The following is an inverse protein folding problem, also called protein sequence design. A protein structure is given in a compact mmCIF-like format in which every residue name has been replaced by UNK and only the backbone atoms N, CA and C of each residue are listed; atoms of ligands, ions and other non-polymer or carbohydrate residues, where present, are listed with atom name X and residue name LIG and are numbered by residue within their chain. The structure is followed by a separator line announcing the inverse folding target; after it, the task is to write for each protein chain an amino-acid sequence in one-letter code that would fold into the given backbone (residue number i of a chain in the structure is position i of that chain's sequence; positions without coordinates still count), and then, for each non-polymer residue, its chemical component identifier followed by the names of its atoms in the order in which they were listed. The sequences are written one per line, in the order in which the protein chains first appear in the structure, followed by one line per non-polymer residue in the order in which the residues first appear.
data_IF_920082591970
#
_entry.id   IF_920082591970
#
_cell.length_a   1.000
_cell.length_b   1.000
_cell.length_c   1.000
_cell.angle_alpha   90.00
_cell.angle_beta   90.00
_cell.angle_gamma   90.00
#
_symmetry.space_group_name_H-M   'P 1'
#
loop_
_entity.id
_entity.type
_entity.pdbx_description
1 polymer ?
#
# COMPACT_ATOMS: atom_id res chain seq x y z
N UNK A 1 20.07 16.74 -19.06
CA UNK A 1 19.64 17.83 -19.98
C UNK A 1 18.50 18.18 -20.06
N UNK A 2 17.19 17.43 -20.06
CA UNK A 2 15.56 17.48 -19.93
C UNK A 2 15.21 18.22 -18.67
N UNK A 3 16.10 18.20 -17.11
CA UNK A 3 15.52 19.04 -16.05
C UNK A 3 16.11 20.08 -15.96
N UNK A 4 16.96 20.73 -17.03
CA UNK A 4 17.54 21.84 -16.74
C UNK A 4 16.71 22.98 -17.68
N UNK A 5 16.38 22.03 -18.73
CA UNK A 5 15.65 22.72 -19.45
C UNK A 5 13.88 23.99 -18.58
N UNK A 6 13.75 22.72 -17.95
CA UNK A 6 12.47 22.78 -17.08
C UNK A 6 12.61 24.07 -16.19
N UNK A 7 13.87 23.86 -15.67
CA UNK A 7 14.03 25.17 -14.40
C UNK A 7 14.58 26.10 -14.87
N UNK A 8 14.51 26.83 -16.44
CA UNK A 8 14.74 28.25 -16.80
C UNK A 8 13.40 29.21 -16.89
N UNK A 9 12.45 28.47 -17.01
CA UNK A 9 11.08 29.04 -17.38
C UNK A 9 10.18 29.41 -16.16
N UNK A 10 10.54 28.90 -14.99
CA UNK A 10 9.97 28.83 -13.83
C UNK A 10 10.52 28.25 -12.48
N UNK A 11 10.89 29.59 -12.03
CA UNK A 11 11.74 29.41 -10.39
C UNK A 11 10.72 28.78 -9.30
N UNK A 12 10.84 27.57 -8.70
CA UNK A 12 9.98 27.03 -7.49
C UNK A 12 9.87 28.24 -6.55
N UNK A 13 8.72 28.59 -6.10
CA UNK A 13 8.63 29.24 -4.97
C UNK A 13 9.56 28.35 -3.72
N UNK A 14 9.93 29.44 -3.20
CA UNK A 14 10.72 28.86 -1.83
C UNK A 14 10.20 28.49 -0.90
N UNK A 15 11.04 27.32 -0.02
CA UNK A 15 10.38 25.78 0.57
C UNK A 15 9.73 27.14 1.87
N UNK A 16 10.24 28.14 2.38
CA UNK A 16 9.85 28.46 3.44
C UNK A 16 8.51 29.43 3.23
N UNK A 17 8.53 29.70 2.24
CA UNK A 17 6.36 30.26 1.46
C UNK A 17 5.92 28.83 1.96
N UNK A 18 6.40 27.63 1.27
CA UNK A 18 5.17 26.48 1.33
C UNK A 18 5.21 26.07 2.63
N UNK A 19 5.95 25.81 3.51
CA UNK A 19 5.55 25.98 4.98
C UNK A 19 4.87 27.07 5.85
N UNK A 20 5.35 28.14 5.26
CA UNK A 20 4.06 28.96 5.91
C UNK A 20 2.52 28.96 5.46
N UNK A 21 2.46 28.47 3.67
CA UNK A 21 1.12 28.48 3.53
C UNK A 21 0.85 27.00 4.06
N UNK A 22 1.15 25.87 4.25
CA UNK A 22 0.81 24.65 5.27
C UNK A 22 0.21 24.97 6.43
N UNK A 23 1.18 25.57 7.17
CA UNK A 23 1.00 25.83 8.61
C UNK A 23 -0.11 27.35 8.77
N UNK A 24 -0.68 28.50 8.04
CA UNK A 24 -1.39 28.99 7.80
C UNK A 24 -2.88 28.41 7.55
N UNK A 25 -2.77 27.41 6.53
CA UNK A 25 -3.82 26.31 6.18
C UNK A 25 -4.51 25.48 7.49
N UNK A 26 -3.79 25.13 8.38
CA UNK A 26 -3.93 24.44 9.12
C UNK A 26 -4.54 25.44 10.50
N UNK A 27 -3.57 26.13 11.00
CA UNK A 27 -4.08 27.18 12.19
C UNK A 27 -5.06 28.22 11.84
N UNK A 28 -5.66 27.74 10.69
CA UNK A 28 -6.67 29.22 10.06
C UNK A 28 -6.23 30.83 10.45
N UNK A 29 -4.78 31.14 10.91
CA UNK A 29 -4.81 32.35 11.23
C UNK A 29 -3.32 32.74 11.47
N UNK A 30 -3.22 33.62 10.57
CA UNK A 30 -1.65 34.72 10.28
C UNK A 30 -1.16 34.77 11.60
N UNK A 31 -1.75 35.23 12.80
CA UNK A 31 -1.33 35.25 14.12
C UNK A 31 -0.64 33.88 14.74
N UNK A 32 -1.61 32.85 14.94
CA UNK A 32 -1.07 31.62 14.93
C UNK A 32 -0.19 31.14 14.66
N UNK A 33 -0.20 30.89 13.04
CA UNK A 33 0.67 30.77 11.92
C UNK A 33 2.38 31.66 12.72
N UNK A 34 2.59 32.81 12.78
CA UNK A 34 3.19 33.49 13.38
C UNK A 34 3.96 33.49 14.37
N UNK A 35 3.12 32.84 15.19
CA UNK A 35 3.38 32.13 16.88
C UNK A 35 4.50 30.76 16.66
N UNK A 36 3.80 29.91 15.90
CA UNK A 36 4.48 28.70 15.33
C UNK A 36 5.59 28.65 14.55
N UNK A 37 6.05 29.36 13.52
CA UNK A 37 7.05 29.76 12.49
C UNK A 37 8.07 30.46 13.53
N UNK A 38 7.92 31.25 14.70
CA UNK A 38 8.47 32.25 15.25
C UNK A 38 9.12 33.28 14.12
N UNK A 39 7.93 33.89 13.50
CA UNK A 39 8.02 35.12 12.40
C UNK A 39 6.76 36.25 13.11
N UNK A 40 6.96 37.02 12.64
CA UNK A 40 5.87 38.27 12.74
C UNK A 40 4.98 37.98 11.45
N UNK A 41 3.60 38.50 11.81
CA UNK A 41 2.53 38.20 11.08
C UNK A 41 2.79 38.96 9.66
N UNK A 42 3.26 39.98 9.95
CA UNK A 42 3.45 40.72 8.62
C UNK A 42 4.95 40.06 7.84
N UNK A 43 5.43 39.08 8.83
CA UNK A 43 6.88 38.50 7.37
C UNK A 43 5.38 37.28 6.97
N UNK A 44 4.53 36.77 7.50
CA UNK A 44 3.57 35.62 7.35
C UNK A 44 2.71 36.30 6.24
N UNK A 45 2.14 37.21 6.45
CA UNK A 45 1.40 37.87 5.05
C UNK A 45 1.90 38.14 3.95
N UNK A 46 3.28 38.74 4.13
CA UNK A 46 4.51 39.13 2.64
C UNK A 46 4.65 37.64 2.13
N UNK A 47 4.79 36.41 2.86
CA UNK A 47 5.30 35.17 1.93
C UNK A 47 4.25 34.65 1.50
N UNK A 48 2.90 34.80 2.56
CA UNK A 48 1.72 34.11 1.76
C UNK A 48 1.31 34.75 0.40
N UNK A 49 1.65 36.24 0.48
CA UNK A 49 1.25 37.18 -1.04
C UNK A 49 2.02 36.64 -2.35
N UNK A 50 3.79 35.93 -1.56
CA UNK A 50 4.76 35.74 -3.00
C UNK A 50 4.14 34.43 -3.18
N UNK A 51 3.37 33.63 -2.44
CA UNK A 51 2.87 32.19 -3.27
C UNK A 51 1.88 32.79 -3.60
N UNK A 52 0.89 33.57 -3.60
CA UNK A 52 -0.35 33.97 -4.57
C UNK A 52 -0.04 34.22 -5.17
N UNK A 53 1.14 35.14 -5.41
CA UNK A 53 1.69 35.94 -6.85
C UNK A 53 2.15 34.96 -7.41
N UNK A 54 3.20 33.93 -6.86
CA UNK A 54 3.70 32.88 -7.94
C UNK A 54 2.51 32.08 -8.39
N UNK A 55 1.52 31.58 -7.81
CA UNK A 55 0.58 30.82 -8.23
C UNK A 55 -0.56 31.45 -9.33
N UNK A 56 -0.55 32.98 -9.24
CA UNK A 56 -1.34 33.79 -10.33
C UNK A 56 -2.94 33.60 -9.48
N UNK A 57 -3.13 33.39 -8.35
CA UNK A 57 -4.72 33.05 -7.56
C UNK A 57 -4.24 33.19 -6.44
N UNK A 58 -5.17 33.55 -5.34
CA UNK A 58 -5.52 33.98 -3.98
C UNK A 58 -5.69 32.43 -3.57
N UNK A 59 -4.92 32.96 -2.84
CA UNK A 59 -5.27 30.70 -1.96
C UNK A 59 -5.86 30.80 -0.95
N UNK A 60 -6.21 32.18 0.04
CA UNK A 60 -6.74 32.35 1.34
C UNK A 60 -7.67 33.41 1.12
N UNK A 61 -8.95 33.21 1.85
CA UNK A 61 -9.57 34.53 2.08
C UNK A 61 -9.92 34.90 3.02
N UNK A 62 -10.06 36.22 3.51
CA UNK A 62 -9.59 37.15 4.40
C UNK A 62 -10.71 37.50 5.09
N UNK A 63 -11.27 36.80 6.21
CA UNK A 63 -12.47 37.02 7.02
C UNK A 63 -12.09 38.25 8.45
N UNK A 64 -12.84 39.25 8.47
CA UNK A 64 -12.87 39.96 10.05
C UNK A 64 -12.56 38.81 11.24
N UNK A 65 -12.43 37.67 11.21
CA UNK A 65 -11.71 36.82 12.58
C UNK A 65 -11.54 36.10 12.43
N UNK A 66 -11.33 35.04 10.78
CA UNK A 66 -10.55 33.89 10.75
C UNK A 66 -10.27 34.27 9.13
N UNK A 67 -9.07 33.26 8.65
CA UNK A 67 -8.58 33.06 7.39
C UNK A 67 -8.67 31.33 6.96
N UNK A 68 -9.42 31.52 5.69
CA UNK A 68 -10.19 30.23 5.02
C UNK A 68 -9.36 30.24 3.72
N UNK A 69 -8.99 28.88 3.79
CA UNK A 69 -8.62 28.37 2.06
C UNK A 69 -9.81 28.98 1.10
N UNK A 70 -9.35 29.38 -0.14
CA UNK A 70 -9.74 29.12 -1.04
C UNK A 70 -10.48 27.93 -1.74
N UNK A 71 -10.98 27.22 -2.91
CA UNK A 71 -10.97 26.22 -3.95
C UNK A 71 -9.24 25.72 -4.11
N UNK A 72 -8.37 26.60 -5.03
CA UNK A 72 -7.20 26.37 -5.03
C UNK A 72 -6.88 26.30 -4.12
N UNK A 73 -6.80 26.88 -2.80
CA UNK A 73 -5.89 26.78 -1.59
C UNK A 73 -6.20 24.79 -1.45
N UNK A 74 -7.34 25.13 -1.09
CA UNK A 74 -8.04 23.23 -0.64
C UNK A 74 -7.16 22.23 -1.67
N UNK A 75 -7.18 22.77 -3.24
CA UNK A 75 -6.30 21.82 -4.04
C UNK A 75 -4.89 21.63 -3.69
N UNK A 76 -4.15 22.36 -3.29
CA UNK A 76 -2.84 22.77 -3.48
C UNK A 76 -2.32 22.51 -2.01
N UNK A 77 -3.11 22.29 -0.85
CA UNK A 77 -2.51 22.06 0.22
C UNK A 77 -2.39 20.57 0.81
N UNK A 78 -2.94 19.37 0.30
CA UNK A 78 -2.32 17.99 0.12
C UNK A 78 -0.90 17.90 -0.87
N UNK A 79 -0.91 18.86 -1.74
CA UNK A 79 0.36 18.68 -2.54
C UNK A 79 1.69 19.23 -1.88
N UNK A 80 1.31 20.14 -1.75
CA UNK A 80 2.38 20.84 -0.55
C UNK A 80 2.63 20.16 0.53
N UNK A 81 1.54 19.90 1.17
CA UNK A 81 2.10 18.93 2.60
C UNK A 81 2.85 17.74 2.07
N UNK A 82 2.54 16.79 1.28
CA UNK A 82 3.38 15.82 0.51
C UNK A 82 4.24 16.27 0.04
N UNK A 83 4.93 17.26 -0.34
CA UNK A 83 6.24 17.72 -0.49
C UNK A 83 6.84 18.03 0.66
N UNK A 84 6.67 18.72 1.72
CA UNK A 84 7.06 18.83 2.77
C UNK A 84 7.64 17.76 4.02
N UNK A 85 6.65 16.89 3.82
CA UNK A 85 6.80 15.37 4.06
C UNK A 85 7.64 14.52 3.66
N UNK A 86 7.78 14.47 2.47
CA UNK A 86 8.99 13.92 1.59
C UNK A 86 10.47 14.47 1.63
N UNK A 87 10.64 16.10 1.94
CA UNK A 87 11.56 16.84 2.30
C UNK A 87 12.18 16.02 3.55
N UNK A 88 11.05 16.23 4.69
CA UNK A 88 11.25 15.61 5.94
C UNK A 88 12.24 14.41 5.98
N UNK A 89 11.20 13.87 5.76
CA UNK A 89 11.73 11.86 5.25
C UNK A 89 12.64 12.10 5.01
N UNK A 90 12.85 12.40 3.47
CA UNK A 90 14.75 12.57 3.16
C UNK A 90 16.06 13.13 4.05
N UNK A 91 15.56 14.00 5.00
CA UNK A 91 16.43 14.40 5.69
C UNK A 91 16.46 13.83 7.13
N UNK A 92 15.40 13.10 7.29
CA UNK A 92 15.65 12.37 8.37
C UNK A 92 16.60 10.96 7.96
N UNK A 93 16.26 10.23 6.63
CA UNK A 93 16.93 9.24 6.34
C UNK A 93 18.03 9.69 5.87
N UNK A 94 18.67 10.80 5.85
CA UNK A 94 20.42 11.36 5.39
C UNK A 94 20.74 11.32 6.78
N UNK A 95 20.09 11.36 7.71
CA UNK A 95 20.50 11.45 9.19
C UNK A 95 20.90 10.13 10.19
N UNK A 96 19.57 9.60 9.44
CA UNK A 96 19.82 8.04 9.97
C UNK A 96 20.26 7.07 9.23
N UNK A 97 21.33 7.37 8.63
CA UNK A 97 22.07 6.85 7.52
C UNK A 97 22.58 5.47 8.27
N UNK A 98 22.04 4.55 9.01
CA UNK A 98 22.72 3.25 8.98
C UNK A 98 21.88 2.06 8.68
N UNK A 99 20.53 2.02 9.29
CA UNK A 99 19.76 0.98 8.81
C UNK A 99 18.35 1.06 8.86
N UNK A 100 17.36 2.29 8.65
CA UNK A 100 15.81 2.29 8.39
C UNK A 100 15.74 2.08 6.42
N UNK A 101 14.99 1.08 6.19
CA UNK A 101 14.64 0.96 5.30
C UNK A 101 12.70 0.87 5.23
N UNK A 102 12.42 1.87 4.07
CA UNK A 102 11.24 2.34 3.70
C UNK A 102 10.48 0.72 2.77
N UNK A 103 9.54 -0.10 2.91
CA UNK A 103 9.08 -1.14 2.31
C UNK A 103 7.41 -0.74 1.90
N UNK A 104 7.47 -0.87 0.91
CA UNK A 104 6.32 -0.68 0.20
C UNK A 104 5.75 -2.14 -0.16
N UNK A 105 3.97 -2.23 0.13
CA UNK A 105 3.50 -3.95 0.11
C UNK A 105 2.33 -3.60 -0.10
N UNK A 106 1.40 -4.89 -0.44
CA UNK A 106 0.32 -5.01 -0.56
C UNK A 106 -0.52 -4.99 0.94
N UNK A 107 -1.83 -4.68 1.55
CA UNK A 107 -1.55 -4.60 2.76
C UNK A 107 -2.29 -6.38 3.62
N UNK A 108 -2.61 -6.98 2.26
CA UNK A 108 -2.95 -8.31 2.26
C UNK A 108 -1.64 -8.94 2.90
N UNK A 109 -0.38 -8.81 2.13
CA UNK A 109 0.95 -9.69 2.31
C UNK A 109 1.24 -8.70 3.83
N UNK A 110 1.33 -7.95 4.22
CA UNK A 110 1.91 -6.78 5.54
C UNK A 110 1.57 -8.07 6.48
N UNK A 111 -0.19 -7.89 6.50
CA UNK A 111 -0.95 -7.96 8.04
C UNK A 111 -0.87 -9.56 7.78
N UNK A 112 -0.84 -10.47 6.79
CA UNK A 112 -1.06 -12.08 7.42
C UNK A 112 0.08 -12.53 6.76
N UNK A 113 1.38 -11.79 6.05
CA UNK A 113 2.58 -12.72 6.13
C UNK A 113 3.71 -12.21 6.36
N UNK A 114 4.13 -10.63 6.71
CA UNK A 114 4.87 -9.97 7.46
C UNK A 114 4.83 -9.60 8.84
N UNK A 115 3.59 -9.61 9.34
CA UNK A 115 3.55 -9.07 10.65
C UNK A 115 3.62 -10.24 11.67
N UNK A 116 3.00 -11.12 11.11
CA UNK A 116 3.63 -12.34 12.09
C UNK A 116 5.16 -12.70 12.10
N UNK A 117 5.69 -11.83 11.59
CA UNK A 117 7.11 -12.73 11.52
C UNK A 117 8.31 -11.49 11.85
N UNK A 118 7.69 -10.56 12.32
CA UNK A 118 8.20 -9.26 12.29
C UNK A 118 9.07 -9.44 13.60
N UNK A 119 8.71 -10.58 14.74
CA UNK A 119 9.54 -10.92 16.12
C UNK A 119 10.84 -11.54 15.47
N UNK A 120 10.91 -12.45 14.35
CA UNK A 120 12.46 -13.27 14.03
C UNK A 120 12.39 -12.07 13.52
N UNK A 121 12.41 -11.34 12.49
CA UNK A 121 13.08 -10.38 12.16
C UNK A 121 13.79 -9.74 12.66
N UNK A 122 13.24 -8.81 13.62
CA UNK A 122 14.14 -8.05 15.04
C UNK A 122 15.11 -9.11 15.76
N UNK A 123 14.61 -10.23 15.66
CA UNK A 123 15.54 -11.24 16.77
C UNK A 123 17.64 -11.34 16.20
N UNK A 124 16.76 -11.92 14.15
CA UNK A 124 18.16 -11.73 13.76
C UNK A 124 18.89 -10.47 12.83
N UNK A 125 17.74 -9.07 13.31
CA UNK A 125 18.75 -8.24 12.72
C UNK A 125 18.67 -6.82 13.40
N UNK A 126 18.93 -6.59 14.92
CA UNK A 126 18.03 -5.92 16.27
C UNK A 126 18.03 -4.49 15.41
N UNK A 127 19.48 -4.01 14.57
CA UNK A 127 19.52 -2.85 14.08
C UNK A 127 18.99 -2.41 13.00
N UNK A 128 18.08 -3.24 12.40
CA UNK A 128 17.07 -3.12 11.19
C UNK A 128 16.28 -2.21 11.79
N UNK A 129 15.82 -0.83 10.59
CA UNK A 129 14.20 -0.87 11.41
C UNK A 129 13.57 -0.40 9.93
N UNK A 130 12.69 -0.94 9.66
CA UNK A 130 11.91 -0.83 8.83
C UNK A 130 10.39 0.10 9.08
N UNK A 131 10.25 0.56 7.84
CA UNK A 131 8.73 1.36 7.54
C UNK A 131 8.23 0.43 6.40
N UNK A 132 6.87 0.49 7.55
CA UNK A 132 6.07 -0.70 6.36
C UNK A 132 4.88 0.41 5.47
N UNK A 133 5.13 0.65 4.29
CA UNK A 133 3.63 1.55 3.49
C UNK A 133 3.03 0.02 2.97
N UNK A 134 1.85 0.58 3.04
CA UNK A 134 0.97 -0.52 2.49
C UNK A 134 0.22 0.55 1.59
N UNK A 135 0.25 -0.07 0.34
CA UNK A 135 -0.81 0.46 -0.57
C UNK A 135 -0.51 -1.02 -1.95
N UNK A 136 -1.54 -0.83 -2.95
CA UNK A 136 -1.60 -1.48 -4.12
C UNK A 136 -0.92 -0.65 -5.16
N UNK A 137 0.03 -1.81 -6.38
CA UNK A 137 0.25 -0.62 -7.26
C UNK A 137 0.29 -2.14 -8.62
N UNK A 138 0.38 -1.42 -9.32
CA UNK A 138 0.04 -1.76 -10.93
C UNK A 138 1.62 -1.68 -11.70
N UNK A 139 2.68 -0.90 -11.08
CA UNK A 139 3.53 -0.59 -11.16
C UNK A 139 4.98 -0.40 -10.38
N UNK A 140 6.15 -0.65 -10.69
CA UNK A 140 7.01 -0.75 -9.32
C UNK A 140 7.50 1.13 -9.66
N UNK A 141 7.33 1.91 -8.97
CA UNK A 141 7.95 3.28 -8.95
C UNK A 141 8.45 3.26 -8.04
N UNK A 142 9.99 3.82 -7.92
CA UNK A 142 10.57 4.20 -6.84
C UNK A 142 11.25 5.53 -7.12
N UNK A 143 10.14 6.70 -6.87
CA UNK A 143 10.20 7.88 -6.70
C UNK A 143 11.65 8.40 -6.19
N UNK A 144 11.61 9.35 -6.10
CA UNK A 144 12.80 10.23 -5.51
C UNK A 144 12.89 10.02 -4.20
N UNK A 145 13.60 8.80 -4.19
CA UNK A 145 14.12 8.43 -2.81
C UNK A 145 13.79 7.94 -1.68
N UNK A 146 12.37 7.58 -1.48
CA UNK A 146 11.14 7.09 -0.49
C UNK A 146 11.19 5.97 0.20
N UNK A 147 11.75 4.81 -1.18
CA UNK A 147 11.15 3.49 -0.97
C UNK A 147 12.42 2.74 -1.41
N UNK A 148 12.69 1.92 -0.18
CA UNK A 148 13.81 0.99 -0.44
C UNK A 148 13.83 -0.49 -0.94
N UNK A 149 12.39 -1.04 -0.78
CA UNK A 149 12.14 -2.31 -1.47
C UNK A 149 10.45 -2.27 -1.54
N UNK A 150 10.61 -2.87 -2.56
CA UNK A 150 8.77 -3.36 -2.82
C UNK A 150 8.60 -4.26 -2.90
N UNK A 151 7.36 -4.96 -2.44
CA UNK A 151 6.59 -6.18 -2.56
C UNK A 151 5.44 -6.39 -3.47
N UNK A 152 5.36 -6.83 -4.59
CA UNK A 152 4.66 -6.81 -5.61
C UNK A 152 4.13 -7.96 -5.82
N UNK A 153 2.50 -7.72 -6.21
CA UNK A 153 1.97 -9.00 -6.68
C UNK A 153 1.91 -9.30 -8.45
N UNK A 154 2.30 -9.90 -9.04
CA UNK A 154 2.48 -10.10 -10.48
C UNK A 154 3.12 -11.43 -10.65
N UNK A 155 3.57 -11.13 -12.03
CA UNK A 155 3.70 -12.78 -13.09
C UNK A 155 5.32 -12.81 -13.04
N UNK A 156 6.04 -11.74 -12.21
CA UNK A 156 7.88 -11.87 -11.83
C UNK A 156 8.12 -11.17 -13.05
N UNK A 157 8.02 -10.37 -13.89
CA UNK A 157 8.12 -9.65 -14.91
C UNK A 157 8.75 -8.34 -14.63
N UNK A 158 9.36 -7.84 -14.33
CA UNK A 158 9.41 -6.29 -14.67
C UNK A 158 10.86 -5.98 -14.22
N UNK A 159 10.96 -4.99 -16.06
CA UNK A 159 12.61 -4.67 -16.56
C UNK A 159 13.12 -3.96 -15.96
N UNK A 160 14.42 -3.98 -15.55
CA UNK A 160 15.71 -3.31 -14.96
C UNK A 160 15.21 -3.10 -13.81
N UNK A 161 14.59 -4.36 -13.29
CA UNK A 161 14.61 -4.82 -11.97
C UNK A 161 15.30 -5.91 -11.27
N UNK A 162 15.93 -5.96 -9.85
CA UNK A 162 16.14 -6.79 -9.34
C UNK A 162 15.12 -7.25 -8.85
N UNK A 163 14.41 -8.87 -8.90
CA UNK A 163 13.01 -9.61 -8.50
C UNK A 163 13.43 -10.78 -8.01
N UNK A 164 12.70 -11.06 -7.01
CA UNK A 164 12.36 -12.52 -5.89
C UNK A 164 11.55 -12.37 -6.08
N UNK A 165 11.10 -13.98 -6.24
CA UNK A 165 9.63 -14.54 -6.05
C UNK A 165 9.86 -14.69 -4.14
N UNK A 166 8.74 -14.24 -3.57
CA UNK A 166 8.22 -14.70 -2.23
C UNK A 166 7.47 -15.77 -1.85
N UNK A 167 6.20 -15.94 -2.44
CA UNK A 167 5.39 -16.62 -2.35
C UNK A 167 4.50 -16.90 -3.93
N UNK A 168 4.63 -18.02 -4.51
CA UNK A 168 3.81 -18.46 -5.27
C UNK A 168 2.38 -18.67 -4.60
N UNK A 169 1.17 -17.76 -5.82
CA UNK A 169 0.17 -18.12 -4.88
C UNK A 169 -0.86 -19.21 -5.56
N UNK A 170 -0.92 -19.83 -4.17
CA UNK A 170 -2.03 -21.28 -4.32
C UNK A 170 -3.25 -20.65 -4.00
N UNK A 171 -4.29 -21.38 -4.68
CA UNK A 171 -6.25 -20.38 -4.59
C UNK A 171 -6.37 -21.90 -4.33
N UNK A 172 -7.34 -22.14 -3.24
CA UNK A 172 -8.11 -22.32 -3.40
C UNK A 172 -9.61 -21.60 -2.32
N UNK A 173 -11.00 -22.32 -2.55
CA UNK A 173 -12.17 -21.97 -1.91
C UNK A 173 -11.60 -22.07 -0.62
N UNK A 174 -11.96 -20.83 0.09
CA UNK A 174 -11.93 -20.67 1.85
C UNK A 174 -13.40 -20.23 2.68
N UNK A 175 -13.57 -21.02 3.21
CA UNK A 175 -15.12 -20.61 4.08
C UNK A 175 -14.67 -20.73 6.22
N UNK A 176 -15.82 -20.26 6.43
CA UNK A 176 -15.33 -20.77 8.31
C UNK A 176 -15.81 -22.26 8.25
N UNK A 177 -15.93 -22.96 9.04
CA UNK A 177 -16.24 -24.49 9.38
C UNK A 177 -17.67 -24.46 9.45
N UNK A 178 -18.28 -23.95 10.04
CA UNK A 178 -20.10 -23.36 9.78
C UNK A 178 -20.56 -23.37 8.76
N UNK A 179 -19.94 -22.80 8.07
CA UNK A 179 -20.69 -22.27 6.52
C UNK A 179 -20.22 -23.97 5.31
N UNK A 180 -19.13 -24.36 5.84
CA UNK A 180 -18.70 -25.50 5.17
C UNK A 180 -19.47 -26.90 5.20
N UNK A 181 -20.30 -26.89 6.40
CA UNK A 181 -21.39 -27.45 6.57
C UNK A 181 -22.76 -27.62 5.83
N UNK A 182 -23.15 -26.16 5.30
CA UNK A 182 -23.79 -26.17 4.41
C UNK A 182 -23.47 -26.18 3.10
N UNK A 183 -21.82 -26.33 2.14
CA UNK A 183 -21.99 -27.18 1.22
C UNK A 183 -22.18 -28.33 1.07
N UNK A 184 -22.62 -29.41 1.79
CA UNK A 184 -22.22 -30.56 1.94
C UNK A 184 -21.01 -31.27 2.35
N UNK A 185 -21.45 -32.58 2.81
CA UNK A 185 -20.29 -33.81 3.05
C UNK A 185 -20.03 -35.00 2.25
N UNK A 186 -18.94 -35.00 1.01
CA UNK A 186 -18.16 -33.93 1.03
C UNK A 186 -18.98 -32.53 0.21
N UNK A 187 -17.99 -31.48 0.15
CA UNK A 187 -18.86 -29.95 -0.56
C UNK A 187 -18.79 -30.47 -2.17
N UNK A 188 -20.04 -29.92 -2.22
CA UNK A 188 -20.49 -30.05 -3.53
C UNK A 188 -20.28 -29.21 -4.50
N UNK A 189 -19.80 -28.76 -5.19
CA UNK A 189 -19.43 -27.51 -6.56
C UNK A 189 -20.80 -27.08 -6.70
N UNK A 190 -21.61 -27.48 -6.47
CA UNK A 190 -23.36 -26.88 -7.26
C UNK A 190 -23.76 -25.96 -6.45
N UNK A 191 -23.59 -26.40 -5.03
CA UNK A 191 -23.84 -25.84 -3.60
C UNK A 191 -23.40 -24.20 -3.93
N UNK A 192 -22.39 -24.08 -4.21
CA UNK A 192 -21.87 -22.30 -4.60
C UNK A 192 -22.81 -21.59 -5.37
N UNK A 193 -23.27 -22.31 -6.00
CA UNK A 193 -24.57 -21.66 -6.89
C UNK A 193 -25.87 -20.83 -6.01
N UNK A 194 -25.58 -21.27 -4.64
CA UNK A 194 -26.81 -20.71 -3.80
C UNK A 194 -26.09 -19.65 -2.75
N UNK A 195 -24.61 -19.82 -2.77
CA UNK A 195 -23.64 -19.14 -1.63
C UNK A 195 -23.22 -17.81 -2.03
N UNK A 196 -23.33 -17.08 -1.73
CA UNK A 196 -22.48 -15.60 -1.76
C UNK A 196 -20.34 -16.00 -2.16
N UNK A 197 -20.28 -15.52 -3.41
CA UNK A 197 -18.76 -15.94 -3.12
C UNK A 197 -18.20 -14.23 -3.28
N UNK A 198 -17.18 -14.53 -2.47
CA UNK A 198 -16.63 -13.33 -2.14
C UNK A 198 -15.12 -13.33 -3.05
N UNK A 199 -15.28 -11.52 -3.70
CA UNK A 199 -14.01 -11.58 -4.23
C UNK A 199 -13.05 -10.17 -3.95
N UNK A 200 -11.74 -9.99 -4.10
CA UNK A 200 -11.00 -9.09 -4.10
C UNK A 200 -11.25 -8.33 -5.67
N UNK A 201 -11.06 -6.89 -5.58
CA UNK A 201 -10.76 -6.15 -6.64
C UNK A 201 -9.55 -6.36 -7.70
N UNK A 202 -8.51 -6.99 -6.83
CA UNK A 202 -7.48 -7.07 -7.77
C UNK A 202 -7.13 -8.80 -8.23
N UNK A 203 -8.36 -9.40 -8.18
CA UNK A 203 -8.02 -11.16 -8.54
C UNK A 203 -9.81 -11.61 -8.71
N UNK A 204 -10.78 -10.35 -9.09
CA UNK A 204 -11.69 -11.04 -9.91
C UNK A 204 -11.77 -12.44 -10.12
N UNK A 205 -10.88 -12.52 -11.45
CA UNK A 205 -10.58 -13.88 -12.52
C UNK A 205 -10.35 -14.72 -11.46
N UNK A 206 -10.10 -14.86 -10.08
CA UNK A 206 -9.80 -16.44 -9.47
C UNK A 206 -10.81 -17.11 -9.43
N UNK A 207 -12.35 -16.64 -9.21
CA UNK A 207 -13.42 -17.92 -9.27
C UNK A 207 -13.40 -18.50 -10.47
N UNK A 208 -13.47 -17.50 -11.38
CA UNK A 208 -13.35 -18.06 -12.89
C UNK A 208 -11.97 -19.24 -13.36
N UNK A 209 -10.65 -18.82 -12.49
CA UNK A 209 -9.92 -20.25 -12.65
C UNK A 209 -10.00 -21.45 -12.46
N UNK A 210 -10.38 -21.10 -11.72
CA UNK A 210 -10.65 -22.33 -10.05
C UNK A 210 -11.92 -23.46 -10.61
N UNK A 211 -12.61 -22.49 -11.40
CA UNK A 211 -14.31 -23.25 -11.78
C UNK A 211 -14.40 -23.92 -13.02
N UNK A 212 -12.91 -23.59 -13.91
CA UNK A 212 -12.38 -24.03 -15.08
C UNK A 212 -11.67 -25.20 -15.03
N UNK A 213 -10.98 -25.29 -13.76
CA UNK A 213 -9.93 -25.87 -13.35
C UNK A 213 -11.04 -27.38 -12.35
N UNK A 214 -12.04 -27.34 -12.57
CA UNK A 214 -13.14 -28.22 -11.88
C UNK A 214 -14.14 -28.42 -12.90
N UNK A 215 -14.23 -27.63 -14.23
CA UNK A 215 -15.15 -28.02 -15.27
C UNK A 215 -16.48 -27.70 -14.60
N UNK A 216 -16.71 -26.68 -13.91
CA UNK A 216 -17.93 -25.86 -13.53
C UNK A 216 -18.13 -24.67 -14.27
N UNK A 217 -17.62 -24.74 -15.52
CA UNK A 217 -17.75 -23.48 -16.47
C UNK A 217 -19.10 -22.34 -16.27
N UNK A 218 -20.09 -23.19 -16.22
CA UNK A 218 -21.54 -22.29 -15.80
C UNK A 218 -21.77 -21.80 -14.86
N UNK A 219 -21.40 -22.41 -13.85
CA UNK A 219 -21.47 -22.18 -12.49
C UNK A 219 -21.88 -20.27 -12.31
N UNK A 220 -23.37 -19.96 -11.87
CA UNK A 220 -23.35 -18.86 -11.75
C UNK A 220 -23.60 -18.66 -10.12
N UNK A 221 -22.86 -17.89 -9.41
CA UNK A 221 -23.36 -17.95 -7.78
C UNK A 221 -24.86 -16.43 -7.57
N UNK A 222 -25.56 -16.96 -6.95
CA UNK A 222 -27.06 -15.62 -6.79
C UNK A 222 -26.29 -14.71 -6.03
N UNK A 223 -25.14 -14.25 -5.77
CA UNK A 223 -24.89 -13.12 -5.19
C UNK A 223 -23.09 -13.20 -4.99
N UNK A 224 -22.69 -12.13 -6.08
CA UNK A 224 -21.32 -11.91 -5.64
C UNK A 224 -20.98 -10.24 -4.45
N UNK A 225 -20.07 -10.76 -3.70
CA UNK A 225 -19.37 -9.55 -2.93
C UNK A 225 -17.90 -8.92 -2.94
N UNK A 226 -17.83 -7.93 -3.40
CA UNK A 226 -16.35 -7.35 -4.11
C UNK A 226 -15.62 -6.80 -2.74
N UNK A 227 -14.69 -6.77 -1.97
CA UNK A 227 -13.78 -5.92 -1.09
C UNK A 227 -12.69 -5.41 -2.28
N UNK A 228 -11.96 -4.46 -1.47
CA UNK A 228 -10.90 -3.95 -2.20
C UNK A 228 -9.44 -4.43 -1.48
N UNK A 229 -9.56 -5.98 -0.64
CA UNK A 229 -8.84 -6.24 -0.42
C UNK A 229 -9.42 -7.77 -0.33
N UNK A 230 -8.01 -8.65 -0.71
CA UNK A 230 -7.96 -10.08 -0.22
C UNK A 230 -8.20 -10.68 1.51
N UNK A 231 -7.75 -9.68 2.35
CA UNK A 231 -7.52 -9.45 3.63
C UNK A 231 -8.77 -9.56 4.15
N UNK A 232 -10.09 -8.53 3.81
CA UNK A 232 -11.56 -8.46 4.14
C UNK A 232 -12.45 -9.29 3.37
N UNK A 233 -12.14 -9.84 2.50
CA UNK A 233 -12.75 -11.16 1.75
C UNK A 233 -12.60 -12.55 2.59
N UNK A 234 -11.37 -12.50 2.87
CA UNK A 234 -11.34 -13.87 3.79
C UNK A 234 -11.74 -13.21 5.33
N UNK A 235 -11.46 -12.17 5.86
CA UNK A 235 -12.23 -12.36 7.26
C UNK A 235 -13.82 -12.13 7.30
N UNK A 236 -14.67 -12.30 5.54
CA UNK A 236 -16.14 -11.74 5.66
C UNK A 236 -16.50 -13.62 6.21
N UNK A 237 -15.14 -14.27 5.21
CA UNK A 237 -15.59 -15.76 4.95
C UNK A 237 -15.27 -16.23 6.44
N UNK A 238 -14.47 -16.11 6.84
CA UNK A 238 -14.14 -16.57 8.58
C UNK A 238 -15.39 -16.35 9.01
N UNK A 239 -15.98 -14.94 9.29
CA UNK A 239 -17.36 -14.82 9.59
C UNK A 239 -18.68 -15.28 9.52
N UNK A 240 -18.65 -16.11 8.60
CA UNK A 240 -19.40 -16.81 7.56
C UNK A 240 -20.53 -16.25 6.72
N UNK A 241 -20.18 -15.05 6.24
CA UNK A 241 -20.81 -14.48 5.44
C UNK A 241 -20.98 -15.11 3.68
N UNK A 242 -19.86 -15.95 3.44
CA UNK A 242 -19.93 -16.60 2.66
C UNK A 242 -18.43 -17.71 2.02
N UNK A 243 -18.58 -17.65 0.58
CA UNK A 243 -16.94 -18.29 0.06
C UNK A 243 -15.94 -17.59 -0.66
N UNK A 244 -14.62 -17.04 -0.53
CA UNK A 244 -13.70 -16.41 -0.99
C UNK A 244 -12.94 -17.64 -1.64
N UNK A 245 -12.14 -17.06 -2.58
CA UNK A 245 -10.71 -17.56 -3.24
C UNK A 245 -9.65 -17.17 -2.10
N UNK A 246 -9.10 -17.77 -1.62
CA UNK A 246 -7.65 -17.61 -0.46
C UNK A 246 -6.51 -17.97 -0.97
N UNK A 247 -5.87 -17.63 -0.53
CA UNK A 247 -4.27 -17.96 -1.03
C UNK A 247 -3.97 -19.01 0.12
N UNK A 248 -2.99 -20.26 -0.03
CA UNK A 248 -2.98 -21.08 1.29
C UNK A 248 -1.91 -20.54 1.93
N UNK A 249 -0.88 -19.71 0.95
CA UNK A 249 -0.06 -19.37 1.86
C UNK A 249 -0.24 -17.85 3.17
N UNK A 250 -1.16 -17.19 2.66
CA UNK A 250 -1.83 -16.00 3.24
C UNK A 250 -2.38 -16.36 4.16
N UNK A 251 -3.51 -17.15 4.30
CA UNK A 251 -4.17 -17.98 4.81
C UNK A 251 -3.79 -19.12 6.18
N UNK A 252 -2.65 -19.57 6.08
CA UNK A 252 -1.90 -20.68 6.52
C UNK A 252 -2.49 -19.85 8.55
N UNK A 253 -2.45 -19.12 8.73
CA UNK A 253 -3.22 -18.71 10.54
C UNK A 253 -4.28 -19.31 10.68
N UNK A 254 -5.28 -19.02 9.94
CA UNK A 254 -6.49 -19.16 9.67
C UNK A 254 -6.86 -20.70 9.55
N UNK A 255 -6.08 -21.27 8.99
CA UNK A 255 -6.13 -22.51 8.21
C UNK A 255 -5.61 -23.45 9.15
N UNK A 256 -4.39 -22.98 10.32
CA UNK A 256 -3.78 -23.35 11.13
C UNK A 256 -4.85 -23.71 12.88
N UNK A 257 -5.43 -22.12 12.85
CA UNK A 257 -6.42 -21.77 13.90
C UNK A 257 -7.84 -22.72 13.53
N UNK A 258 -8.13 -23.24 12.60
CA UNK A 258 -9.36 -23.61 12.39
C UNK A 258 -10.63 -22.22 11.84
N UNK A 259 -10.09 -20.88 11.83
CA UNK A 259 -11.01 -20.16 11.41
C UNK A 259 -11.40 -19.94 10.14
N UNK A 260 -10.15 -20.66 9.35
CA UNK A 260 -10.59 -21.04 8.14
C UNK A 260 -10.67 -22.63 7.80
N UNK A 261 -11.49 -23.05 6.47
CA UNK A 261 -11.63 -24.13 6.14
C UNK A 261 -11.41 -23.90 4.82
N UNK A 262 -10.81 -25.37 3.92
CA UNK A 262 -10.93 -25.21 2.78
C UNK A 262 -12.02 -26.36 2.01
N UNK A 263 -13.52 -26.49 2.21
CA UNK A 263 -14.19 -27.11 2.00
C UNK A 263 -14.26 -28.28 0.43
N UNK A 264 -13.05 -27.80 -0.65
CA UNK A 264 -12.70 -27.99 -1.41
C UNK A 264 -11.53 -29.20 -1.52
N UNK A 265 -10.95 -30.03 -2.63
CA UNK A 265 -9.97 -30.71 -2.29
C UNK A 265 -8.50 -29.50 -3.43
N UNK A 266 -9.28 -29.56 -4.49
CA UNK A 266 -8.20 -28.94 -5.76
C UNK A 266 -8.15 -27.68 -5.17
N UNK A 267 -6.31 -27.18 -5.37
CA UNK A 267 -5.56 -26.42 -5.15
C UNK A 267 -5.16 -25.65 -6.79
N UNK A 268 -5.00 -24.26 -6.71
CA UNK A 268 -5.46 -23.62 -8.53
C UNK A 268 -3.30 -23.16 -8.33
N UNK A 269 -2.45 -23.36 -9.09
CA UNK A 269 -1.75 -22.26 -9.31
C UNK A 269 -1.98 -21.09 -10.50
N UNK A 270 -1.91 -19.86 -9.67
CA UNK A 270 -2.34 -18.70 -10.77
C UNK A 270 -1.58 -18.33 -11.93
N UNK A 271 -0.23 -18.47 -11.92
CA UNK A 271 0.96 -18.35 -12.03
C UNK A 271 1.29 -17.26 -11.77
N UNK A 272 0.69 -16.18 -10.53
CA UNK A 272 1.23 -15.32 -10.12
C UNK A 272 2.11 -15.44 -8.60
N UNK A 273 2.36 -14.23 -8.14
CA UNK A 273 2.94 -14.33 -6.89
C UNK A 273 3.03 -13.12 -5.91
N UNK A 274 3.53 -13.06 -5.01
CA UNK A 274 4.42 -11.74 -4.28
C UNK A 274 5.57 -11.89 -4.26
N UNK A 275 6.63 -10.67 -5.11
CA UNK A 275 7.77 -11.05 -5.71
C UNK A 275 8.00 -9.14 -4.85
N UNK A 276 9.78 -9.39 -3.99
CA UNK A 276 10.06 -8.70 -3.70
C UNK A 276 10.89 -7.99 -5.15
N UNK A 277 11.25 -6.75 -4.82
CA UNK A 277 11.35 -5.52 -6.12
C UNK A 277 12.74 -4.80 -5.84
N UNK A 278 13.54 -4.40 -6.06
CA UNK A 278 14.39 -2.79 -6.05
C UNK A 278 14.78 -3.38 -7.33
N UNK A 279 15.71 -1.54 -7.20
CA UNK A 279 16.33 -1.37 -8.67
C UNK A 279 17.23 -1.92 -8.97
N UNK A 280 17.94 -2.66 -10.30
CA UNK A 280 19.23 -3.42 -10.51
C UNK A 280 20.36 -3.11 -10.48
N UNK A 281 20.31 -1.71 -9.91
CA UNK A 281 21.86 -1.01 -9.26
C UNK A 281 22.36 -1.81 -8.11
N UNK A 282 23.88 -2.19 -7.94
CA UNK A 282 24.66 -2.62 -6.48
C UNK A 282 24.51 -2.02 -5.78
N UNK A 283 24.18 -0.60 -5.55
CA UNK A 283 23.99 0.54 -3.99
C UNK A 283 22.41 -0.19 -3.91
N UNK A 284 21.75 -0.10 -4.74
CA UNK A 284 20.66 -0.17 -4.06
C UNK A 284 20.51 -2.04 -3.45
N UNK A 285 20.36 -2.86 -4.30
CA UNK A 285 20.89 -4.10 -4.19
C UNK A 285 21.05 -4.29 -2.55
N UNK A 286 22.73 -3.69 -1.90
CA UNK A 286 23.34 -3.65 -1.11
C UNK A 286 22.79 -2.96 -0.12
N UNK A 287 21.73 -1.98 -0.15
CA UNK A 287 21.06 -1.48 0.89
C UNK A 287 20.02 -2.07 1.67
N UNK A 288 19.62 -2.74 0.71
CA UNK A 288 18.48 -3.91 0.70
C UNK A 288 18.32 -5.51 1.10
N UNK A 289 19.60 -5.71 1.31
CA UNK A 289 20.40 -7.04 1.15
C UNK A 289 19.68 -8.23 2.29
N UNK A 290 20.28 -7.36 3.58
CA UNK A 290 19.61 -8.08 4.83
C UNK A 290 18.28 -8.50 4.76
N UNK A 291 17.19 -7.41 4.54
CA UNK A 291 15.88 -7.60 4.69
C UNK A 291 15.89 -8.51 3.62
N UNK A 292 16.11 -8.48 2.46
CA UNK A 292 16.00 -9.35 1.31
C UNK A 292 16.39 -11.01 1.24
N UNK A 293 17.69 -11.22 1.60
CA UNK A 293 17.92 -12.29 2.25
C UNK A 293 17.03 -13.00 3.36
N UNK A 294 16.52 -12.45 4.27
CA UNK A 294 15.88 -12.62 5.28
C UNK A 294 13.91 -12.85 4.47
N UNK A 295 13.64 -12.20 3.96
CA UNK A 295 12.47 -12.35 3.12
C UNK A 295 12.36 -13.72 2.14
N UNK A 296 13.33 -13.57 1.63
CA UNK A 296 13.50 -14.95 0.39
C UNK A 296 13.93 -16.40 2.08
N UNK A 297 13.87 -16.61 2.68
CA UNK A 297 14.53 -17.53 3.43
C UNK A 297 13.36 -18.22 4.49
N UNK A 298 11.86 -17.00 4.63
CA UNK A 298 11.13 -17.16 5.37
C UNK A 298 10.43 -17.52 4.43
N UNK A 299 10.42 -17.57 2.78
CA UNK A 299 9.56 -17.95 2.10
C UNK A 299 9.09 -19.46 2.25
N UNK A 300 7.87 -19.87 1.96
CA UNK A 300 7.30 -21.43 2.27
C UNK A 300 8.12 -22.57 0.87
N UNK A 301 8.70 -23.80 1.41
CA UNK A 301 8.94 -24.26 0.69
C UNK A 301 8.10 -25.43 -0.26
#
# INVERSE_FOLDING_TARGET
MVLKLAFQQNRLPPLQTLQTFSVVAETGSFTLAASELNLSQSAISRQIQQLEHYFGCSLFQRHTRKVVLTEQGEAIVPIVNGLLISLRNSFEATRTRGRSLTVRMPPTFARRWLLPRLTDLHGRHPDLNITIDTAWFARPTFGTGDIDLLVLYGNGHWPGMHVELLLPEKLTPMCSPSFATSLGNPARIESLADCVLLHSNARQSDWTLWLQAEGAYDLTAVRNQIFDTQDFAMTAAASGYGVTMGDMHLARQDLESGTLVTPFRRIIESGYGYYAICPAREDAKARVSDLLNWLVRERPT
#
